data_IF_175123957897
#
_entry.id   IF_175123957897
#
_cell.length_a   1.000
_cell.length_b   1.000
_cell.length_c   1.000
_cell.angle_alpha   90.00
_cell.angle_beta   90.00
_cell.angle_gamma   90.00
#
_symmetry.space_group_name_H-M   'P 1'
#
loop_
_entity.id
_entity.type
_entity.pdbx_description
1 polymer ?
#
# COMPACT_ATOMS: atom_id res chain seq x y z
N UNK A 1 -7.04 55.19 -13.51
CA UNK A 1 -7.27 54.05 -14.27
C UNK A 1 -6.44 52.56 -13.39
N UNK A 2 -7.55 52.04 -13.42
CA UNK A 2 -6.93 50.53 -12.01
C UNK A 2 -6.44 49.23 -12.56
N UNK A 3 -5.31 49.15 -12.26
CA UNK A 3 -4.05 48.15 -12.85
C UNK A 3 -4.21 47.04 -11.40
N UNK A 4 -5.23 46.67 -11.15
CA UNK A 4 -5.33 45.48 -10.44
C UNK A 4 -6.28 44.48 -10.69
N UNK A 5 -5.94 43.36 -11.56
CA UNK A 5 -6.81 42.57 -11.97
C UNK A 5 -5.79 41.62 -13.27
N UNK A 6 -4.66 41.43 -13.00
CA UNK A 6 -4.09 40.21 -13.55
C UNK A 6 -3.05 39.00 -13.38
N UNK A 7 -3.85 38.75 -11.87
CA UNK A 7 -2.73 38.03 -10.90
C UNK A 7 -3.40 36.87 -10.16
N UNK A 8 -4.36 36.09 -11.14
CA UNK A 8 -5.17 34.92 -10.21
C UNK A 8 -5.44 34.18 -11.09
N UNK A 9 -5.05 33.73 -12.39
CA UNK A 9 -5.20 32.41 -12.83
C UNK A 9 -4.09 31.44 -13.19
N UNK A 10 -2.97 31.71 -12.78
CA UNK A 10 -1.76 30.40 -13.18
C UNK A 10 -1.44 29.67 -11.65
N UNK A 11 -1.92 29.70 -10.53
CA UNK A 11 -1.06 28.81 -9.27
C UNK A 11 -1.89 27.65 -8.97
N UNK A 12 -3.05 27.39 -9.77
CA UNK A 12 -3.62 26.08 -9.48
C UNK A 12 -3.39 24.69 -10.32
N UNK A 13 -2.42 24.84 -11.35
CA UNK A 13 -1.91 23.97 -12.35
C UNK A 13 -0.86 22.47 -11.60
N UNK A 14 -0.08 23.11 -10.54
CA UNK A 14 1.00 22.76 -10.89
C UNK A 14 0.92 21.49 -9.19
N UNK A 15 -0.11 21.91 -8.56
CA UNK A 15 0.01 20.37 -7.22
C UNK A 15 -0.66 19.62 -7.47
N UNK A 16 -1.36 19.43 -8.23
CA UNK A 16 -2.41 18.22 -9.18
C UNK A 16 -1.81 17.03 -9.86
N UNK A 17 -0.48 17.28 -9.78
CA UNK A 17 -0.12 15.92 -10.83
C UNK A 17 0.03 14.26 -9.39
N UNK A 18 0.58 14.64 -8.85
CA UNK A 18 0.24 13.47 -7.75
C UNK A 18 -1.12 12.86 -6.97
N UNK A 19 -1.67 14.14 -6.40
CA UNK A 19 -2.78 14.10 -5.51
C UNK A 19 -4.19 14.07 -6.56
N UNK A 20 -3.96 15.12 -7.75
CA UNK A 20 -5.48 14.78 -8.71
C UNK A 20 -5.48 13.65 -9.23
N UNK A 21 -5.07 12.23 -8.84
CA UNK A 21 -5.48 10.49 -9.08
C UNK A 21 -6.53 10.21 -8.52
N UNK A 22 -6.46 11.17 -7.04
CA UNK A 22 -7.30 10.19 -6.42
C UNK A 22 -8.92 10.92 -5.64
N UNK A 23 -8.89 12.32 -5.61
CA UNK A 23 -9.95 13.25 -5.57
C UNK A 23 -10.74 12.47 -6.46
N UNK A 24 -12.23 12.38 -5.69
CA UNK A 24 -13.53 12.09 -6.95
C UNK A 24 -13.68 13.70 -7.27
N UNK A 25 -12.82 13.93 -8.53
CA UNK A 25 -13.38 15.22 -8.88
C UNK A 25 -14.55 15.49 -9.50
N UNK A 26 -15.19 16.25 -8.72
CA UNK A 26 -16.31 17.19 -9.17
C UNK A 26 -16.08 17.20 -10.64
N UNK A 27 -17.11 16.39 -11.17
CA UNK A 27 -16.82 16.41 -12.72
C UNK A 27 -17.32 18.18 -12.92
N UNK A 28 -16.40 18.89 -13.32
CA UNK A 28 -16.98 20.47 -14.64
C UNK A 28 -17.74 19.62 -15.41
N UNK A 29 -18.90 19.74 -15.48
CA UNK A 29 -19.54 19.48 -16.63
C UNK A 29 -18.93 20.22 -18.40
N UNK A 30 -18.20 19.45 -18.95
CA UNK A 30 -18.29 19.63 -20.17
C UNK A 30 -19.51 20.22 -20.84
N UNK A 31 -20.16 21.23 -21.75
CA UNK A 31 -21.42 21.25 -22.07
C UNK A 31 -20.97 20.25 -24.00
N UNK A 32 -21.62 19.09 -23.22
CA UNK A 32 -21.67 18.22 -24.69
C UNK A 32 -21.78 16.41 -24.22
N UNK A 33 -23.17 15.98 -24.41
CA UNK A 33 -23.25 14.46 -24.08
C UNK A 33 -23.27 13.94 -22.88
N UNK A 34 -22.58 14.43 -21.71
CA UNK A 34 -22.69 13.94 -19.87
C UNK A 34 -21.34 13.12 -20.18
N UNK A 35 -20.68 12.66 -21.56
CA UNK A 35 -19.48 11.52 -22.06
C UNK A 35 -18.17 12.06 -21.60
N UNK A 36 -17.24 10.96 -21.10
CA UNK A 36 -15.95 11.60 -20.67
C UNK A 36 -15.21 10.59 -20.96
N UNK A 37 -14.00 10.27 -21.56
CA UNK A 37 -12.43 9.49 -21.16
C UNK A 37 -11.47 10.26 -21.11
N UNK A 38 -10.66 9.47 -20.46
CA UNK A 38 -9.55 10.05 -20.18
C UNK A 38 -8.39 8.63 -20.57
N UNK A 39 -7.95 9.08 -21.57
CA UNK A 39 -6.45 7.76 -21.63
C UNK A 39 -5.30 8.21 -20.84
N UNK A 40 -4.78 7.65 -19.79
CA UNK A 40 -3.65 8.18 -18.89
C UNK A 40 -2.72 7.16 -18.69
N UNK A 41 -1.26 7.80 -18.22
CA UNK A 41 -0.18 7.33 -17.58
C UNK A 41 0.93 7.33 -18.03
N UNK A 42 2.31 6.62 -17.74
CA UNK A 42 3.61 6.86 -17.51
C UNK A 42 4.10 5.82 -17.96
N UNK A 43 5.40 6.07 -18.79
CA UNK A 43 6.59 5.22 -19.07
C UNK A 43 7.52 5.76 -18.26
N UNK A 44 8.55 4.41 -17.27
CA UNK A 44 9.08 4.85 -16.57
C UNK A 44 10.36 4.05 -16.37
N UNK A 45 11.65 4.09 -16.11
CA UNK A 45 12.49 4.02 -16.49
C UNK A 45 13.87 3.77 -14.95
N UNK A 46 13.69 3.00 -14.44
CA UNK A 46 14.55 2.83 -13.26
C UNK A 46 15.82 2.19 -13.23
N UNK A 47 17.13 2.46 -12.85
CA UNK A 47 18.26 2.27 -12.65
C UNK A 47 18.51 2.08 -11.40
N UNK A 48 18.92 0.70 -10.68
CA UNK A 48 18.51 0.37 -8.96
C UNK A 48 19.87 -0.21 -8.80
N UNK A 49 20.56 0.63 -7.54
CA UNK A 49 21.75 -0.17 -7.58
C UNK A 49 21.53 -0.58 -5.59
N UNK A 50 21.89 -1.65 -5.21
CA UNK A 50 21.73 -1.91 -4.04
C UNK A 50 23.24 -2.00 -3.23
N UNK A 51 24.05 -1.53 -2.26
CA UNK A 51 24.92 -1.25 -2.23
C UNK A 51 26.02 -1.98 -1.06
N UNK A 52 25.25 -2.09 0.22
CA UNK A 52 25.43 -2.79 1.42
C UNK A 52 24.66 -4.26 1.79
N UNK A 53 23.75 -4.59 0.93
CA UNK A 53 22.86 -5.99 1.35
C UNK A 53 22.36 -6.34 0.17
N UNK A 54 21.16 -7.26 -0.01
CA UNK A 54 20.72 -7.52 -0.82
C UNK A 54 19.42 -8.07 -0.80
N UNK A 55 18.18 -7.88 -1.74
CA UNK A 55 16.67 -8.50 -1.60
C UNK A 55 16.67 -9.52 -2.18
N UNK A 56 15.76 -10.52 -1.77
CA UNK A 56 14.97 -11.61 -2.55
C UNK A 56 14.99 -11.43 -4.41
N UNK A 57 15.67 -12.33 -5.06
CA UNK A 57 15.60 -11.44 -6.20
C UNK A 57 14.64 -11.53 -7.11
N UNK A 58 13.12 -11.76 -6.36
CA UNK A 58 12.04 -11.73 -6.76
C UNK A 58 11.05 -10.80 -6.80
N UNK A 59 11.54 -9.70 -5.70
CA UNK A 59 11.24 -8.19 -5.67
C UNK A 59 12.62 -7.06 -5.63
N UNK A 60 13.37 -7.52 -6.59
CA UNK A 60 14.32 -6.86 -6.49
C UNK A 60 14.17 -5.01 -7.43
N UNK A 61 13.25 -5.22 -8.08
CA UNK A 61 12.72 -3.96 -8.75
C UNK A 61 11.92 -2.92 -7.90
N UNK A 62 11.87 -3.33 -6.13
CA UNK A 62 11.21 -2.68 -5.23
C UNK A 62 11.90 -2.68 -3.91
N UNK A 63 11.95 -1.86 -3.31
CA UNK A 63 12.82 -1.99 -2.03
C UNK A 63 11.95 -2.23 -0.47
N UNK A 64 11.94 -3.71 -0.70
CA UNK A 64 10.93 -4.16 0.65
C UNK A 64 12.16 -4.75 1.78
N UNK A 65 11.94 -3.55 2.86
CA UNK A 65 13.30 -4.00 3.96
C UNK A 65 12.61 -6.03 4.00
N UNK A 66 11.63 -6.43 4.50
CA UNK A 66 11.21 -7.65 4.63
C UNK A 66 11.77 -8.71 3.85
N UNK A 67 12.43 -8.28 2.71
CA UNK A 67 13.00 -9.22 1.93
C UNK A 67 14.38 -9.19 1.54
N UNK A 68 14.65 -8.26 2.93
CA UNK A 68 16.34 -8.15 3.42
C UNK A 68 16.64 -10.19 2.95
N UNK A 69 17.85 -10.36 2.82
CA UNK A 69 17.95 -11.59 3.31
C UNK A 69 19.27 -11.57 3.97
N UNK A 70 19.51 -12.67 5.00
CA UNK A 70 20.36 -12.87 5.94
C UNK A 70 21.23 -14.02 5.51
N UNK A 71 22.62 -13.98 6.44
CA UNK A 71 23.70 -15.02 5.97
C UNK A 71 24.21 -14.87 4.73
N UNK A 72 24.30 -13.85 3.95
CA UNK A 72 24.30 -14.27 2.24
C UNK A 72 23.85 -15.10 1.69
N UNK A 73 22.33 -15.69 1.85
CA UNK A 73 21.64 -16.07 1.30
C UNK A 73 20.97 -15.87 0.07
N UNK A 74 21.35 -14.99 -0.64
CA UNK A 74 20.88 -14.44 -1.79
C UNK A 74 22.41 -13.47 -2.86
N UNK A 75 23.00 -14.42 -1.80
CA UNK A 75 24.26 -13.96 -2.70
C UNK A 75 25.07 -12.97 -2.15
N UNK A 76 26.26 -12.41 -2.84
CA UNK A 76 27.15 -11.40 -2.99
C UNK A 76 26.05 -9.76 -2.49
N UNK A 77 26.89 -8.82 -2.25
CA UNK A 77 26.09 -7.63 -2.09
C UNK A 77 26.15 -6.73 -3.56
N UNK A 78 25.78 -5.54 -3.69
CA UNK A 78 26.39 -4.73 -4.65
C UNK A 78 25.36 -5.70 -5.50
N UNK A 79 24.19 -5.36 -5.65
CA UNK A 79 23.01 -5.67 -7.05
C UNK A 79 22.46 -4.49 -7.43
N UNK A 80 22.86 -4.77 -9.07
CA UNK A 80 22.21 -3.55 -9.94
C UNK A 80 21.52 -4.11 -10.86
N UNK A 81 20.32 -3.57 -10.70
CA UNK A 81 19.32 -3.88 -11.60
C UNK A 81 18.25 -2.47 -12.71
N UNK A 82 17.90 -2.81 -13.77
CA UNK A 82 17.19 -1.56 -15.06
C UNK A 82 15.67 -2.07 -14.79
N UNK A 83 15.01 -1.25 -14.64
CA UNK A 83 13.24 -1.64 -14.90
C UNK A 83 12.69 -1.37 -14.90
N UNK A 84 11.27 -1.56 -16.18
CA UNK A 84 10.37 -0.24 -16.41
C UNK A 84 9.13 -0.94 -15.51
N UNK A 85 9.02 -1.28 -14.76
CA UNK A 85 7.60 -2.08 -14.47
C UNK A 85 7.23 -1.46 -13.07
N UNK A 86 7.77 -0.25 -12.75
CA UNK A 86 6.26 1.00 -12.46
C UNK A 86 5.71 1.83 -13.70
N UNK A 87 6.04 1.58 -14.68
CA UNK A 87 5.10 2.12 -15.93
C UNK A 87 3.96 1.74 -15.86
N UNK A 88 2.68 2.85 -15.96
CA UNK A 88 1.41 2.58 -15.86
C UNK A 88 0.53 2.98 -17.03
N UNK A 89 -0.51 1.93 -16.56
CA UNK A 89 -2.15 2.60 -17.73
C UNK A 89 -2.58 2.63 -17.28
N UNK A 90 -3.64 3.65 -17.60
CA UNK A 90 -5.35 3.59 -17.07
C UNK A 90 -6.12 4.16 -18.11
N UNK A 91 -7.00 3.51 -18.00
CA UNK A 91 -8.56 4.68 -18.62
C UNK A 91 -9.68 4.72 -17.61
N UNK A 92 -10.19 6.17 -17.60
CA UNK A 92 -11.22 6.56 -16.73
C UNK A 92 -12.11 7.21 -17.89
N UNK A 93 -13.30 7.33 -17.10
CA UNK A 93 -14.36 7.74 -17.81
C UNK A 93 -15.63 8.16 -17.47
N UNK A 94 -16.76 8.63 -17.46
CA UNK A 94 -17.98 9.17 -16.65
C UNK A 94 -18.70 8.57 -18.00
N UNK A 95 -20.31 8.37 -17.95
CA UNK A 95 -21.12 8.05 -18.74
C UNK A 95 -22.23 8.46 -18.28
N UNK A 96 -23.17 9.54 -18.80
CA UNK A 96 -25.04 9.40 -17.98
C UNK A 96 -25.57 8.06 -18.34
N UNK A 97 -26.32 7.95 -17.43
CA UNK A 97 -27.05 6.54 -17.08
C UNK A 97 -28.91 6.97 -17.08
N UNK A 98 -29.19 8.15 -17.25
CA UNK A 98 -30.79 8.82 -17.65
C UNK A 98 -30.63 9.99 -16.90
N UNK A 99 -31.75 10.38 -17.43
CA UNK A 99 -31.80 12.21 -17.15
C UNK A 99 -32.59 11.88 -15.21
N UNK A 100 -31.86 12.80 -14.52
CA UNK A 100 -32.22 12.97 -13.02
C UNK A 100 -31.16 12.09 -12.31
N UNK A 101 -31.00 11.21 -12.90
CA UNK A 101 -29.92 9.89 -12.19
C UNK A 101 -28.23 10.40 -12.39
N UNK A 102 -27.46 10.17 -11.64
CA UNK A 102 -26.08 10.04 -11.40
C UNK A 102 -25.49 9.52 -12.30
N UNK A 103 -24.49 10.48 -13.11
CA UNK A 103 -23.72 9.53 -14.10
C UNK A 103 -22.84 8.21 -13.32
N UNK A 104 -22.53 7.10 -14.16
CA UNK A 104 -21.63 5.79 -13.95
C UNK A 104 -20.19 6.68 -14.12
N UNK A 105 -19.52 6.53 -13.87
CA UNK A 105 -17.96 6.77 -13.61
C UNK A 105 -17.37 5.23 -13.66
N UNK A 106 -16.37 5.00 -13.87
CA UNK A 106 -15.45 3.81 -13.66
C UNK A 106 -13.25 4.08 -14.43
N UNK A 107 -13.07 2.89 -13.69
CA UNK A 107 -11.78 3.39 -13.83
C UNK A 107 -11.15 1.65 -14.03
N UNK A 108 -10.12 1.75 -15.16
CA UNK A 108 -9.07 0.88 -15.30
C UNK A 108 -7.69 1.07 -14.99
N UNK A 109 -6.38 0.53 -14.55
CA UNK A 109 -5.60 0.86 -14.37
C UNK A 109 -4.89 -0.46 -14.36
N UNK A 110 -3.66 -0.45 -14.60
CA UNK A 110 -2.80 -1.49 -14.75
C UNK A 110 -0.94 -1.10 -14.56
N UNK A 111 -0.21 -1.64 -13.70
CA UNK A 111 1.04 -1.38 -14.35
C UNK A 111 2.04 -2.74 -14.64
N UNK A 112 3.45 -3.24 -14.66
CA UNK A 112 3.68 -4.02 -14.78
C UNK A 112 4.50 -4.75 -13.77
N UNK A 113 3.91 -4.79 -12.86
CA UNK A 113 4.65 -5.68 -11.47
C UNK A 113 3.59 -6.93 -11.37
N UNK A 114 3.55 -7.62 -12.11
CA UNK A 114 2.98 -8.67 -12.24
C UNK A 114 3.79 -9.74 -11.92
N UNK A 115 3.09 -11.13 -11.02
CA UNK A 115 3.44 -12.23 -10.34
C UNK A 115 3.43 -13.44 -11.11
N UNK A 116 4.14 -14.32 -10.64
CA UNK A 116 3.86 -15.84 -10.96
C UNK A 116 4.97 -16.05 -12.16
N UNK A 117 4.93 -16.83 -13.06
CA UNK A 117 5.96 -18.02 -13.90
C UNK A 117 6.51 -17.04 -14.54
N UNK A 118 5.85 -15.66 -14.61
CA UNK A 118 6.54 -15.02 -15.89
C UNK A 118 7.39 -13.60 -15.20
N UNK A 119 7.41 -13.92 -13.71
CA UNK A 119 7.94 -12.60 -12.65
C UNK A 119 9.61 -12.41 -13.46
N UNK A 120 10.19 -11.46 -13.34
CA UNK A 120 11.63 -11.14 -14.68
C UNK A 120 10.82 -10.47 -15.70
N UNK A 121 9.33 -11.34 -16.53
CA UNK A 121 9.30 -10.82 -17.61
C UNK A 121 8.32 -9.52 -16.81
N UNK A 122 8.08 -8.58 -17.91
CA UNK A 122 6.90 -7.15 -17.12
C UNK A 122 5.65 -7.89 -17.71
N UNK A 123 4.63 -8.32 -16.28
CA UNK A 123 3.79 -9.21 -16.75
C UNK A 123 2.84 -8.00 -16.19
N UNK A 124 1.58 -7.27 -16.67
CA UNK A 124 0.54 -7.05 -16.31
C UNK A 124 0.28 -7.27 -15.23
N UNK A 125 -0.30 -6.22 -14.21
CA UNK A 125 -0.79 -6.80 -12.77
C UNK A 125 -2.10 -5.40 -12.70
N UNK A 126 -3.40 -6.32 -12.23
CA UNK A 126 -4.43 -4.86 -12.26
C UNK A 126 -3.93 -4.36 -10.70
N UNK A 127 -4.06 -2.92 -10.68
CA UNK A 127 -4.39 -2.25 -10.09
C UNK A 127 -5.92 -1.29 -9.93
N UNK A 128 -6.44 -0.63 -10.72
CA UNK A 128 -7.86 -0.69 -10.10
C UNK A 128 -8.83 -0.82 -11.24
N UNK A 129 -10.08 -1.27 -11.08
CA UNK A 129 -10.99 -1.86 -11.67
C UNK A 129 -12.45 -1.64 -11.68
N UNK A 130 -12.89 -0.75 -11.47
CA UNK A 130 -14.06 -0.11 -10.56
C UNK A 130 -15.24 0.72 -11.25
N UNK A 131 -16.49 0.23 -11.07
CA UNK A 131 -17.68 1.18 -11.73
C UNK A 131 -18.12 2.03 -10.34
N UNK A 132 -18.73 3.03 -10.18
CA UNK A 132 -19.29 4.05 -9.59
C UNK A 132 -20.26 4.60 -9.71
N UNK A 133 -21.74 4.67 -9.16
CA UNK A 133 -23.14 4.92 -9.51
C UNK A 133 -23.67 5.73 -8.34
N UNK A 134 -23.80 7.01 -8.21
CA UNK A 134 -24.60 7.54 -6.77
C UNK A 134 -23.26 7.62 -5.93
N UNK A 135 -24.03 6.54 -4.73
CA UNK A 135 -22.99 6.70 -3.59
C UNK A 135 -22.90 4.87 -3.42
N UNK A 136 -22.37 4.57 -4.53
CA UNK A 136 -22.10 2.90 -4.77
C UNK A 136 -21.09 2.57 -5.36
N UNK A 137 -19.78 2.20 -4.97
CA UNK A 137 -18.75 1.67 -5.71
C UNK A 137 -18.28 0.20 -5.73
N UNK A 138 -18.35 -0.41 -6.88
CA UNK A 138 -18.25 -1.73 -7.06
C UNK A 138 -17.02 -2.36 -7.82
N UNK A 139 -16.14 -2.97 -7.48
CA UNK A 139 -14.89 -3.82 -7.99
C UNK A 139 -13.47 -3.71 -7.38
N UNK A 140 -12.32 -3.44 -7.72
CA UNK A 140 -11.23 -3.10 -6.85
C UNK A 140 -10.49 -1.78 -7.13
N UNK A 141 -10.01 -1.13 -6.06
CA UNK A 141 -9.74 -0.02 -5.43
C UNK A 141 -8.90 0.02 -4.20
N UNK A 142 -7.77 0.80 -4.00
CA UNK A 142 -7.48 1.09 -2.29
C UNK A 142 -8.94 0.68 -1.51
N UNK A 143 -8.42 -0.74 -1.04
CA UNK A 143 -9.38 -0.53 0.98
C UNK A 143 -9.63 0.82 1.43
N UNK A 144 -10.72 1.03 2.22
CA UNK A 144 -11.43 2.21 3.19
C UNK A 144 -10.57 2.11 4.34
N UNK A 145 -9.56 0.72 4.68
CA UNK A 145 -8.79 1.13 5.56
C UNK A 145 -7.76 1.78 5.39
N UNK A 146 -6.79 2.16 4.18
CA UNK A 146 -5.84 3.02 3.47
C UNK A 146 -6.14 4.79 3.71
N UNK A 147 -4.98 5.01 3.71
CA UNK A 147 -4.89 6.21 3.45
C UNK A 147 -4.19 6.91 2.14
N UNK A 148 -4.28 6.98 1.12
CA UNK A 148 -2.94 6.76 0.20
C UNK A 148 -2.23 8.13 -0.14
N UNK A 149 -3.30 9.98 0.85
CA UNK A 149 -2.40 10.82 0.27
C UNK A 149 -1.51 10.84 1.39
N UNK A 150 -1.14 9.64 2.16
CA UNK A 150 0.15 9.86 3.40
C UNK A 150 1.27 9.49 2.58
N UNK A 151 1.19 8.54 1.24
CA UNK A 151 2.25 8.39 0.32
C UNK A 151 2.98 9.53 -0.06
N UNK A 152 3.73 9.54 0.18
CA UNK A 152 5.66 10.39 0.20
C UNK A 152 5.28 10.65 -1.27
N UNK A 153 6.37 11.71 -1.39
CA UNK A 153 6.76 11.57 -3.28
C UNK A 153 8.30 11.08 -3.38
N UNK A 154 8.34 9.98 -3.24
CA UNK A 154 9.31 8.89 -3.25
C UNK A 154 9.03 8.21 -5.02
N UNK A 155 10.41 7.87 -5.40
CA UNK A 155 10.33 7.45 -6.68
C UNK A 155 10.50 6.02 -6.27
N UNK A 156 10.97 5.43 -5.06
CA UNK A 156 10.86 3.81 -5.69
C UNK A 156 9.03 3.28 -5.48
N UNK A 157 8.83 1.96 -6.16
CA UNK A 157 7.33 1.15 -6.57
C UNK A 157 7.22 1.52 -5.07
N UNK A 158 7.63 0.60 -3.65
CA UNK A 158 7.18 -0.10 -2.78
C UNK A 158 6.89 1.35 -1.72
N UNK A 159 7.86 2.16 -1.05
CA UNK A 159 7.76 3.32 -0.68
C UNK A 159 7.73 2.92 0.88
N UNK A 160 7.33 3.79 1.66
CA UNK A 160 7.32 3.68 3.57
C UNK A 160 6.77 2.00 3.49
N UNK A 161 7.42 1.53 4.48
CA UNK A 161 7.19 -0.12 4.82
C UNK A 161 5.94 0.23 5.87
N UNK A 162 6.11 1.00 7.25
CA UNK A 162 4.62 1.43 8.19
C UNK A 162 3.33 1.45 7.74
N UNK A 163 3.13 2.13 6.55
CA UNK A 163 2.04 2.21 5.42
C UNK A 163 0.98 1.35 5.14
N UNK A 164 -0.16 1.55 6.03
CA UNK A 164 -1.07 0.53 4.79
C UNK A 164 -1.70 0.74 3.24
N UNK A 165 -1.25 -0.22 2.98
CA UNK A 165 -0.86 0.04 1.06
C UNK A 165 -2.20 -1.44 0.88
N UNK A 166 -3.21 -1.55 0.65
CA UNK A 166 -3.69 -2.50 -0.01
C UNK A 166 -5.00 -1.89 -0.65
N UNK A 167 -4.93 -2.90 -1.71
CA UNK A 167 -6.04 -2.74 -2.63
C UNK A 167 -7.22 -4.17 -3.02
N UNK A 168 -8.28 -3.44 -2.53
CA UNK A 168 -9.38 -5.08 -2.47
C UNK A 168 -10.34 -4.78 -3.47
N UNK A 169 -10.88 -6.03 -3.76
CA UNK A 169 -12.01 -6.20 -4.31
C UNK A 169 -12.85 -6.08 -3.54
N UNK A 170 -13.76 -4.90 -3.79
CA UNK A 170 -15.10 -4.59 -2.54
C UNK A 170 -16.32 -3.71 -3.27
N UNK A 171 -17.35 -4.02 -2.62
CA UNK A 171 -18.70 -2.87 -2.46
C UNK A 171 -18.65 -2.22 -1.44
N UNK A 172 -18.64 -0.68 -2.13
CA UNK A 172 -18.52 0.46 -0.89
C UNK A 172 -19.89 1.07 -1.28
N UNK A 173 -20.43 1.64 0.24
CA UNK A 173 -21.39 2.51 0.29
C UNK A 173 -20.94 3.84 1.07
N UNK A 174 -21.14 5.16 0.72
CA UNK A 174 -20.48 6.29 0.63
C UNK A 174 -21.90 7.33 0.99
N UNK A 175 -22.36 6.83 2.40
CA UNK A 175 -23.80 7.92 2.66
C UNK A 175 -23.96 9.09 2.57
N UNK A 176 -22.35 9.37 3.21
CA UNK A 176 -22.30 10.81 3.74
C UNK A 176 -21.34 11.52 2.62
N UNK A 177 -21.74 12.27 2.13
CA UNK A 177 -20.35 13.17 1.04
C UNK A 177 -21.34 14.31 1.22
N UNK A 178 -19.50 15.63 1.55
CA UNK A 178 -20.10 17.07 1.21
C UNK A 178 -18.20 17.36 0.60
N UNK A 179 -18.39 18.69 0.35
CA UNK A 179 -17.18 19.20 0.16
C UNK A 179 -15.97 18.84 1.10
N UNK A 180 -16.14 18.91 1.98
CA UNK A 180 -15.25 18.90 2.86
C UNK A 180 -15.19 17.79 3.96
N UNK A 181 -16.19 16.90 3.81
CA UNK A 181 -16.22 15.38 4.93
C UNK A 181 -17.01 14.29 3.86
N UNK A 182 -16.30 12.85 4.67
CA UNK A 182 -16.81 11.91 3.47
C UNK A 182 -17.19 10.64 4.57
N UNK A 183 -18.04 10.11 4.76
CA UNK A 183 -18.26 8.53 5.34
C UNK A 183 -18.33 7.46 4.78
N UNK A 184 -17.54 6.23 4.48
CA UNK A 184 -17.68 5.25 3.73
C UNK A 184 -17.40 3.95 4.57
N UNK A 185 -18.23 3.25 3.87
CA UNK A 185 -18.08 1.77 4.58
C UNK A 185 -18.39 0.94 3.06
N UNK A 186 -17.48 -0.76 3.62
CA UNK A 186 -17.21 -1.33 2.14
C UNK A 186 -16.98 -2.71 3.14
N UNK A 187 -17.47 -3.89 1.91
CA UNK A 187 -17.24 -5.27 2.48
C UNK A 187 -16.13 -5.43 1.20
N UNK A 188 -15.22 -6.19 2.16
CA UNK A 188 -14.22 -6.20 0.93
C UNK A 188 -13.67 -8.10 1.07
N UNK A 189 -13.55 -8.37 -0.29
CA UNK A 189 -12.63 -9.28 0.28
C UNK A 189 -12.01 -9.68 0.90
N UNK A 190 -11.89 -11.20 1.26
CA UNK A 190 -10.98 -11.45 2.55
C UNK A 190 -9.60 -12.41 1.90
N UNK A 191 -8.79 -12.05 3.26
CA UNK A 191 -7.20 -12.58 2.49
C UNK A 191 -6.55 -12.38 3.82
N UNK A 192 -6.31 -13.11 4.06
CA UNK A 192 -5.26 -13.48 5.30
C UNK A 192 -3.86 -14.51 5.07
N UNK A 193 -2.72 -13.96 5.76
CA UNK A 193 -1.47 -14.57 5.42
C UNK A 193 -1.09 -15.30 7.36
N UNK A 194 -0.98 -16.60 7.08
CA UNK A 194 -0.73 -17.18 8.33
C UNK A 194 0.91 -17.92 8.81
N UNK A 195 1.33 -17.54 9.54
CA UNK A 195 2.35 -18.38 9.78
C UNK A 195 2.33 -19.28 10.45
N UNK A 196 2.64 -20.90 10.27
CA UNK A 196 2.34 -21.95 11.26
C UNK A 196 3.60 -22.20 12.20
N UNK A 197 4.22 -21.33 12.31
CA UNK A 197 5.44 -21.55 13.60
C UNK A 197 6.25 -22.89 13.61
N UNK A 198 6.43 -23.27 14.67
CA UNK A 198 6.70 -24.43 15.44
C UNK A 198 6.23 -25.56 15.30
N UNK A 199 4.71 -25.57 15.06
CA UNK A 199 3.85 -26.66 15.52
C UNK A 199 4.08 -27.96 14.46
N UNK A 200 5.10 -27.59 13.47
CA UNK A 200 5.36 -29.28 12.79
C UNK A 200 6.61 -29.81 14.13
N UNK A 201 7.12 -29.18 14.82
CA UNK A 201 8.22 -29.63 15.93
C UNK A 201 7.05 -30.82 16.87
N UNK A 202 5.95 -30.22 17.22
CA UNK A 202 5.06 -31.21 18.15
C UNK A 202 4.92 -32.75 17.86
N UNK A 203 4.92 -33.45 18.40
CA UNK A 203 4.74 -34.97 18.30
C UNK A 203 3.65 -34.96 18.09
N UNK A 204 3.60 -35.77 16.70
CA UNK A 204 2.42 -35.96 15.81
C UNK A 204 1.93 -35.16 15.02
N UNK A 205 2.20 -34.26 14.84
CA UNK A 205 2.54 -32.67 14.14
C UNK A 205 3.31 -32.47 13.27
N UNK A 206 4.17 -33.14 12.96
CA UNK A 206 5.15 -33.03 11.85
C UNK A 206 4.91 -33.22 10.17
N UNK A 207 3.58 -33.80 10.11
CA UNK A 207 3.07 -33.72 8.70
C UNK A 207 1.90 -32.82 8.50
N UNK A 208 1.44 -31.89 9.87
CA UNK A 208 0.40 -30.88 9.78
C UNK A 208 0.70 -29.99 8.30
N UNK A 209 -0.34 -29.99 7.49
CA UNK A 209 -1.23 -29.01 6.61
C UNK A 209 -2.12 -27.65 7.45
N UNK A 210 -1.24 -26.54 6.88
CA UNK A 210 -1.96 -25.36 6.98
C UNK A 210 -2.40 -24.07 6.58
N UNK A 211 -3.70 -23.94 6.01
CA UNK A 211 -3.71 -22.79 5.56
C UNK A 211 -4.94 -21.90 5.62
N UNK A 212 -4.90 -20.50 5.11
CA UNK A 212 -6.10 -19.87 5.22
C UNK A 212 -7.19 -19.97 4.96
N UNK A 213 -8.17 -19.78 5.64
CA UNK A 213 -9.75 -19.77 5.74
C UNK A 213 -10.34 -18.47 5.24
N UNK A 214 -10.93 -18.39 4.57
CA UNK A 214 -11.84 -16.99 3.77
C UNK A 214 -13.11 -17.40 3.86
N UNK A 215 -13.67 -17.63 5.00
CA UNK A 215 -15.41 -17.87 5.10
C UNK A 215 -16.22 -16.06 4.59
N UNK A 216 -16.03 -15.03 5.28
CA UNK A 216 -16.60 -13.82 5.84
C UNK A 216 -15.88 -13.19 5.14
N UNK A 217 -16.23 -11.90 4.01
CA UNK A 217 -15.91 -10.29 3.50
C UNK A 217 -15.49 -9.69 5.06
N UNK A 218 -14.42 -9.11 4.84
CA UNK A 218 -13.81 -8.01 5.87
C UNK A 218 -14.57 -6.68 5.59
N UNK A 219 -14.75 -6.02 6.94
CA UNK A 219 -16.18 -4.94 6.87
C UNK A 219 -14.63 -4.03 7.41
N UNK A 220 -14.86 -3.08 6.88
CA UNK A 220 -13.97 -0.87 6.43
C UNK A 220 -14.65 -0.21 6.69
N UNK A 221 -14.71 0.94 7.42
CA UNK A 221 -15.15 1.99 7.41
C UNK A 221 -14.25 3.03 7.47
N UNK A 222 -14.36 4.40 6.67
CA UNK A 222 -13.56 5.46 6.80
C UNK A 222 -14.24 6.63 7.02
N UNK A 223 -13.86 7.73 7.53
CA UNK A 223 -13.75 9.04 7.87
C UNK A 223 -12.94 9.51 7.26
N UNK A 224 -13.28 10.41 6.66
CA UNK A 224 -12.63 11.80 5.85
C UNK A 224 -12.94 13.24 5.85
N UNK A 225 -12.15 14.04 6.37
CA UNK A 225 -12.31 15.39 6.44
C UNK A 225 -10.74 16.29 5.72
N UNK A 226 -11.17 16.84 5.19
CA UNK A 226 -10.49 17.69 4.07
C UNK A 226 -10.33 19.45 4.09
N UNK A 227 -9.67 19.95 4.12
CA UNK A 227 -10.01 21.46 3.71
C UNK A 227 -8.42 22.02 3.04
N UNK A 228 -8.18 23.53 3.12
CA UNK A 228 -7.23 24.24 2.28
C UNK A 228 -5.73 23.80 3.38
N UNK A 229 -6.19 23.46 4.51
CA UNK A 229 -5.08 22.79 5.45
C UNK A 229 -4.41 21.54 5.30
N UNK A 230 -4.85 20.57 4.57
CA UNK A 230 -5.08 19.13 3.94
C UNK A 230 -5.90 18.39 3.88
N UNK A 231 -5.94 17.64 5.17
CA UNK A 231 -6.96 16.04 5.53
C UNK A 231 -6.83 15.93 6.82
N UNK A 232 -7.47 14.88 7.03
CA UNK A 232 -7.35 13.76 7.96
C UNK A 232 -8.32 12.79 8.14
N UNK A 233 -7.71 11.39 7.85
CA UNK A 233 -8.59 10.39 7.61
C UNK A 233 -8.52 9.55 8.67
N UNK A 234 -9.69 8.74 9.04
CA UNK A 234 -9.41 7.72 10.49
C UNK A 234 -10.22 6.55 9.17
N UNK A 235 -9.48 5.33 9.27
CA UNK A 235 -10.01 4.01 8.71
C UNK A 235 -10.05 2.96 10.17
N UNK A 236 -11.19 2.42 9.88
CA UNK A 236 -11.16 1.15 10.76
C UNK A 236 -11.39 -0.38 9.93
N UNK A 237 -11.21 -1.47 10.35
CA UNK A 237 -10.96 -2.36 9.98
C UNK A 237 -11.74 -3.78 11.46
N UNK A 238 -12.97 -4.38 10.33
CA UNK A 238 -13.23 -5.98 11.42
C UNK A 238 -12.91 -6.85 10.41
N UNK A 239 -12.66 -8.18 10.79
CA UNK A 239 -11.79 -9.45 9.96
C UNK A 239 -12.10 -11.08 10.76
N UNK A 240 -13.10 -11.51 10.02
CA UNK A 240 -12.67 -12.98 10.42
C UNK A 240 -11.39 -13.33 10.34
N UNK A 241 -10.34 -13.98 10.72
CA UNK A 241 -9.02 -14.23 10.40
C UNK A 241 -9.00 -15.97 10.69
N UNK A 242 -9.15 -16.57 9.50
CA UNK A 242 -9.54 -18.12 9.82
C UNK A 242 -8.32 -19.07 9.47
N UNK A 243 -8.46 -20.08 9.97
CA UNK A 243 -7.60 -21.24 9.39
C UNK A 243 -8.09 -22.47 9.30
N UNK A 244 -6.94 -23.29 8.38
CA UNK A 244 -7.67 -25.06 8.43
C UNK A 244 -6.78 -25.77 9.06
N UNK A 245 -6.31 -26.71 9.86
CA UNK A 245 -5.76 -27.70 10.19
C UNK A 245 -5.93 -29.12 9.11
N UNK A 246 -4.69 -30.22 9.21
CA UNK A 246 -5.24 -31.62 8.73
C UNK A 246 -4.27 -31.97 8.62
N UNK A 247 -3.86 -33.11 9.38
CA UNK A 247 -2.68 -33.95 9.82
C UNK A 247 -2.40 -35.21 9.12
N UNK A 248 -3.53 -35.71 8.07
CA UNK A 248 -3.43 -36.70 7.61
C UNK A 248 -4.31 -36.30 5.95
N UNK A 249 -3.93 -36.55 5.20
CA UNK A 249 -4.31 -36.32 3.59
C UNK A 249 -5.79 -36.95 3.46
N UNK A 250 -6.23 -37.92 4.17
CA UNK A 250 -7.14 -38.77 4.66
C UNK A 250 -8.30 -38.21 5.25
N UNK A 251 -7.97 -37.08 6.11
CA UNK A 251 -8.54 -36.88 7.46
C UNK A 251 -9.54 -35.66 6.58
N UNK A 252 -10.35 -35.33 7.91
CA UNK A 252 -10.89 -33.97 7.26
C UNK A 252 -10.28 -32.64 8.00
N UNK A 253 -10.15 -31.59 7.28
CA UNK A 253 -9.50 -30.37 8.00
C UNK A 253 -10.95 -29.91 9.07
N UNK A 254 -9.64 -29.31 10.00
CA UNK A 254 -10.33 -28.93 11.46
C UNK A 254 -10.08 -27.72 11.44
N UNK A 255 -11.61 -26.40 11.29
CA UNK A 255 -11.41 -25.52 11.43
C UNK A 255 -11.27 -24.05 12.40
N UNK A 256 -10.34 -23.27 12.10
CA UNK A 256 -10.75 -21.76 13.64
C UNK A 256 -10.68 -20.79 12.94
N UNK A 257 -10.47 -19.98 14.04
CA UNK A 257 -10.68 -18.37 13.39
C UNK A 257 -10.44 -17.24 14.72
N UNK A 258 -9.68 -16.52 14.22
CA UNK A 258 -9.76 -15.02 15.58
C UNK A 258 -10.36 -13.83 14.43
N UNK A 259 -10.80 -13.15 15.59
CA UNK A 259 -10.99 -11.68 15.14
C UNK A 259 -10.11 -10.71 15.28
N UNK A 260 -10.18 -10.32 14.08
CA UNK A 260 -8.85 -9.10 13.47
C UNK A 260 -9.68 -7.99 13.30
N UNK A 261 -8.78 -6.81 14.08
CA UNK A 261 -9.47 -5.88 14.40
C UNK A 261 -8.11 -4.37 13.66
N UNK A 262 -8.29 -3.19 13.14
CA UNK A 262 -7.34 -2.02 13.52
C UNK A 262 -8.02 -0.72 13.22
N UNK A 263 -7.11 0.17 13.35
CA UNK A 263 -7.35 1.31 13.34
C UNK A 263 -5.98 1.88 12.47
N UNK A 264 -6.63 2.54 11.94
CA UNK A 264 -5.33 3.59 10.98
C UNK A 264 -5.78 5.32 11.07
N UNK A 265 -4.91 6.31 11.56
CA UNK A 265 -5.57 7.46 11.39
C UNK A 265 -3.73 7.88 10.38
N UNK A 266 -4.47 8.82 9.42
CA UNK A 266 -3.64 9.23 8.39
C UNK A 266 -3.80 10.79 7.89
N UNK A 267 -2.69 11.86 8.17
CA UNK A 267 -3.23 13.16 7.86
C UNK A 267 -2.30 13.43 6.55
N UNK A 268 -2.09 14.48 5.98
CA UNK A 268 -1.34 14.85 5.07
C UNK A 268 -1.59 16.83 5.52
N UNK A 269 -0.64 17.27 5.94
CA UNK A 269 -0.68 19.12 6.31
C UNK A 269 -0.04 19.74 5.51
N UNK A 270 -0.81 20.71 4.71
CA UNK A 270 -0.07 21.43 3.84
C UNK A 270 0.82 22.37 4.53
N UNK A 271 2.16 22.76 3.96
CA UNK A 271 2.86 23.53 4.87
C UNK A 271 3.42 24.54 4.09
N UNK A 272 3.50 25.95 4.33
CA UNK A 272 3.99 26.74 3.24
C UNK A 272 3.11 27.00 2.06
N UNK A 273 3.90 26.80 1.10
CA UNK A 273 2.50 27.24 -0.02
C UNK A 273 2.56 25.94 -0.86
N UNK A 274 3.92 25.14 -1.30
CA UNK A 274 3.75 23.67 -1.73
C UNK A 274 4.37 22.75 -1.05
N UNK A 275 4.54 22.64 0.39
CA UNK A 275 5.38 21.79 1.03
C UNK A 275 3.95 20.76 1.78
N UNK A 276 4.69 19.75 2.44
CA UNK A 276 3.73 18.86 3.09
C UNK A 276 4.58 18.06 3.66
N UNK A 277 3.55 17.87 5.06
CA UNK A 277 4.17 16.88 6.02
C UNK A 277 3.01 15.81 6.25
N UNK A 278 3.33 14.86 5.89
CA UNK A 278 2.52 12.90 5.78
C UNK A 278 2.92 12.41 6.45
N UNK A 279 1.97 11.85 7.91
CA UNK A 279 2.01 11.40 8.75
C UNK A 279 0.53 10.08 9.25
N UNK A 280 1.05 9.11 9.38
CA UNK A 280 -0.17 7.59 9.48
C UNK A 280 0.36 7.23 10.34
N UNK A 281 -0.64 6.82 11.46
CA UNK A 281 -0.28 5.91 12.70
C UNK A 281 -1.33 4.69 12.20
N UNK A 282 -0.44 3.23 12.41
CA UNK A 282 -1.61 2.34 12.44
C UNK A 282 -1.36 1.20 13.37
N UNK A 283 -2.56 0.66 14.19
CA UNK A 283 -2.44 -0.36 15.28
C UNK A 283 -3.48 -1.06 15.26
N UNK A 284 -3.20 -2.34 15.37
CA UNK A 284 -4.42 -3.36 15.29
C UNK A 284 -3.72 -4.87 15.47
N UNK A 285 -4.85 -5.58 15.02
CA UNK A 285 -3.96 -7.50 15.28
C UNK A 285 -4.99 -8.17 13.98
N UNK A 286 -4.41 -9.31 13.42
CA UNK A 286 -4.48 -9.75 12.37
C UNK A 286 -5.19 -8.45 11.11
N UNK A 287 -3.99 -7.82 10.90
CA UNK A 287 -4.22 -6.60 9.68
C UNK A 287 -2.93 -6.63 9.31
N UNK A 288 -1.75 -7.90 9.05
CA UNK A 288 -0.40 -7.58 8.28
C UNK A 288 -0.79 -7.49 6.63
N UNK A 289 -2.08 -8.74 6.83
CA UNK A 289 -2.07 -8.31 5.06
C UNK A 289 -2.18 -6.98 4.28
N UNK A 290 -3.00 -6.18 5.10
CA UNK A 290 -3.02 -4.97 4.75
C UNK A 290 -1.96 -3.55 4.76
N UNK A 291 -1.31 -4.07 5.05
CA UNK A 291 0.57 -3.13 5.45
C UNK A 291 0.84 -3.17 3.98
N UNK A 292 1.77 -1.89 3.92
CA UNK A 292 2.31 -2.03 2.81
C UNK A 292 3.69 -3.40 3.07
N UNK A 293 4.76 -3.42 4.07
CA UNK A 293 5.20 -4.39 4.22
C UNK A 293 5.34 -4.82 5.93
N UNK A 294 5.42 -6.38 6.20
CA UNK A 294 6.00 -7.28 7.01
C UNK A 294 4.97 -7.35 7.68
N UNK A 295 5.35 -8.66 7.99
CA UNK A 295 4.01 -9.57 9.20
C UNK A 295 2.72 -10.15 9.14
N UNK A 296 2.40 -11.45 9.34
CA UNK A 296 1.60 -12.11 9.51
C UNK A 296 0.35 -12.00 10.46
N UNK A 297 -1.12 -12.05 9.36
CA UNK A 297 -1.91 -11.69 10.13
C UNK A 297 -2.56 -12.73 11.28
N UNK A 298 -2.21 -13.73 11.33
CA UNK A 298 -2.21 -14.95 12.14
C UNK A 298 -1.01 -15.82 12.96
N UNK A 299 -0.79 -15.93 13.84
CA UNK A 299 0.02 -17.58 13.92
C UNK A 299 -0.09 -17.90 15.62
N UNK A 300 0.55 -19.57 15.80
CA UNK A 300 0.05 -20.13 16.76
C UNK A 300 1.07 -19.77 18.29
N UNK A 301 0.22 -19.67 19.29
CA UNK A 301 1.07 -19.42 20.60
C UNK A 301 1.03 -20.83 21.31
N UNK A 302 1.71 -20.96 21.98
CA UNK A 302 1.49 -22.49 23.02
C UNK A 302 1.67 -22.48 24.46
N UNK A 303 1.29 -22.78 25.14
CA UNK A 303 1.45 -23.39 26.83
C UNK A 303 2.31 -24.62 26.45
N UNK A 304 3.56 -24.49 28.07
CA UNK A 304 3.97 -25.84 27.86
C UNK A 304 3.98 -26.18 29.61
N UNK A 305 4.09 -27.51 29.75
CA UNK A 305 4.27 -28.19 31.29
C UNK A 305 5.59 -28.99 30.71
N UNK A 306 6.49 -28.27 31.56
CA UNK A 306 7.94 -29.45 31.26
C UNK A 306 8.12 -29.87 30.07
N UNK A 307 8.56 -28.88 29.11
CA UNK A 307 8.48 -28.60 27.86
C UNK A 307 7.44 -29.86 27.26
N UNK A 308 6.69 -30.15 27.61
CA UNK A 308 5.47 -30.73 27.07
C UNK A 308 4.57 -29.56 26.26
N UNK A 309 4.06 -29.36 24.88
CA UNK A 309 3.21 -28.65 24.50
C UNK A 309 1.49 -28.66 25.00
N UNK A 310 0.99 -28.59 26.21
CA UNK A 310 0.14 -28.38 26.42
C UNK A 310 -1.32 -27.91 26.48
N UNK A 311 -0.84 -27.04 25.51
CA UNK A 311 -1.89 -25.87 25.02
C UNK A 311 -2.01 -25.43 23.50
N UNK A 312 -2.24 -25.36 22.60
CA UNK A 312 -1.93 -24.94 21.32
C UNK A 312 -3.08 -23.78 20.71
N UNK A 313 -3.12 -22.79 20.81
CA UNK A 313 -4.30 -21.88 20.05
C UNK A 313 -3.49 -20.73 18.89
N UNK A 314 -4.64 -20.65 18.24
CA UNK A 314 -4.36 -19.32 17.01
C UNK A 314 -4.27 -18.20 17.80
N UNK A 315 -3.49 -17.19 17.36
CA UNK A 315 -3.65 -15.50 17.69
C UNK A 315 -3.26 -14.51 16.38
N UNK A 316 -4.55 -13.59 17.13
CA UNK A 316 -4.03 -12.60 15.68
C UNK A 316 -3.05 -11.80 16.22
N UNK A 317 -1.82 -11.61 15.37
CA UNK A 317 -0.75 -10.93 15.72
C UNK A 317 -0.61 -9.31 15.30
N UNK A 318 -0.34 -8.69 16.59
CA UNK A 318 -0.64 -7.63 16.91
C UNK A 318 0.25 -6.64 16.34
N UNK A 319 0.17 -5.77 15.66
CA UNK A 319 0.85 -4.85 14.47
C UNK A 319 0.97 -3.61 14.74
N UNK A 320 2.17 -2.23 14.76
CA UNK A 320 2.34 -1.63 14.51
C UNK A 320 3.09 -0.76 13.78
N UNK A 321 2.09 0.48 12.72
CA UNK A 321 2.94 0.64 12.09
C UNK A 321 2.77 2.43 11.96
N UNK A 322 4.23 3.10 11.42
CA UNK A 322 4.30 4.28 11.99
C UNK A 322 5.13 4.85 10.18
N UNK A 323 4.44 6.16 10.31
CA UNK A 323 4.96 7.14 9.08
C UNK A 323 4.97 8.21 9.10
N UNK A 324 6.59 9.06 8.98
CA UNK A 324 6.24 10.25 9.26
C UNK A 324 7.29 10.73 7.85
N UNK A 325 6.75 11.76 6.60
CA UNK A 325 7.79 12.55 6.08
C UNK A 325 7.60 13.69 5.70
N UNK A 326 8.45 14.23 4.92
CA UNK A 326 8.23 15.49 4.95
C UNK A 326 8.68 15.88 2.63
N UNK A 327 7.80 16.46 2.25
CA UNK A 327 7.48 16.58 0.90
C UNK A 327 8.21 18.64 0.98
N UNK A 328 9.40 18.64 0.15
CA UNK A 328 9.93 19.95 0.43
C UNK A 328 9.69 20.75 -1.54
N UNK A 329 9.00 21.75 -1.56
CA UNK A 329 9.41 22.70 -3.35
C UNK A 329 10.63 23.51 -2.90
N UNK A 330 11.95 23.03 -3.64
CA UNK A 330 13.23 24.35 -3.74
C UNK A 330 12.71 25.51 -4.33
N UNK A 331 12.11 25.25 -5.78
CA UNK A 331 11.58 25.77 -6.53
C UNK A 331 10.18 25.14 -7.47
N UNK A 332 9.83 25.96 -8.72
CA UNK A 332 9.04 25.30 -9.55
C UNK A 332 9.05 23.84 -10.58
N UNK A 333 9.90 24.21 -10.16
CA UNK A 333 11.26 22.66 -10.77
C UNK A 333 12.24 21.31 -9.67
N UNK A 334 11.86 22.11 -8.72
CA UNK A 334 12.56 20.96 -7.51
C UNK A 334 12.18 20.57 -6.39
N UNK A 335 11.87 19.57 -6.11
CA UNK A 335 11.46 19.03 -5.23
C UNK A 335 12.38 17.81 -4.50
N UNK A 336 11.88 17.74 -3.08
CA UNK A 336 12.35 16.42 -2.37
C UNK A 336 11.47 15.92 -1.70
N UNK A 337 11.46 14.60 -0.84
CA UNK A 337 11.24 13.80 -0.12
C UNK A 337 11.82 13.23 1.02
N UNK A 338 11.93 13.45 1.94
CA UNK A 338 12.35 12.78 2.85
C UNK A 338 12.12 12.83 4.42
N UNK A 339 12.09 11.30 4.86
CA UNK A 339 11.03 10.90 6.23
C UNK A 339 11.57 9.03 6.04
N UNK A 340 11.04 8.41 7.78
CA UNK A 340 11.09 7.53 7.76
C UNK A 340 9.20 6.98 8.07
N UNK A 341 9.29 5.46 8.20
CA UNK A 341 8.67 4.19 8.90
C UNK A 341 9.08 3.53 9.63
N UNK A 342 8.18 2.46 10.24
CA UNK A 342 8.44 1.25 10.39
C UNK A 342 7.20 0.69 10.59
N UNK A 343 7.38 -0.87 10.51
CA UNK A 343 6.83 -1.99 11.08
C UNK A 343 6.89 -2.64 11.92
N UNK A 344 6.47 -3.25 12.89
CA UNK A 344 6.79 -3.82 13.86
C UNK A 344 5.51 -4.81 14.35
N UNK A 345 5.56 -6.14 14.63
CA UNK A 345 5.14 -6.98 15.00
C UNK A 345 5.24 -7.47 16.59
N UNK A 346 4.71 -7.99 17.75
CA UNK A 346 4.46 -8.42 18.47
C UNK A 346 4.47 -9.97 18.28
N UNK A 347 5.44 -10.67 17.99
CA UNK A 347 5.21 -12.33 17.68
C UNK A 347 5.24 -13.00 19.03
N UNK A 348 3.95 -14.53 18.43
CA UNK A 348 3.38 -15.26 19.77
C UNK A 348 4.54 -15.93 19.78
N UNK A 349 4.76 -16.75 21.07
CA UNK A 349 5.60 -17.58 21.85
C UNK A 349 6.05 -18.63 20.75
N UNK A 350 5.31 -18.93 19.75
CA UNK A 350 5.23 -20.24 19.46
C UNK A 350 5.69 -20.26 17.69
N UNK A 351 6.04 -18.82 17.38
CA UNK A 351 6.53 -18.66 15.36
C UNK A 351 8.32 -18.83 15.67
N UNK A 352 8.44 -18.72 14.97
CA UNK A 352 10.14 -20.06 14.49
C UNK A 352 11.33 -18.46 14.77
N UNK A 353 11.93 -18.14 15.61
CA UNK A 353 12.93 -17.36 15.39
C UNK A 353 13.59 -16.52 14.61
N UNK A 354 13.41 -17.07 13.19
CA UNK A 354 13.73 -16.63 12.25
C UNK A 354 12.81 -15.78 11.44
N UNK A 355 11.47 -15.77 12.23
CA UNK A 355 10.37 -15.29 11.57
C UNK A 355 10.23 -13.61 11.48
N UNK A 356 9.87 -12.65 10.67
CA UNK A 356 9.71 -11.08 10.83
C UNK A 356 9.03 -11.03 12.08
N UNK A 357 9.79 -9.77 12.71
CA UNK A 357 9.31 -9.03 13.86
C UNK A 357 9.45 -7.58 13.47
N UNK A 358 10.12 -7.00 13.03
CA UNK A 358 10.36 -5.09 12.55
C UNK A 358 10.91 -4.99 11.41
N UNK A 359 10.77 -4.03 10.94
CA UNK A 359 11.39 -3.52 9.48
C UNK A 359 11.44 -1.75 9.96
N UNK A 360 12.62 -1.41 9.93
CA UNK A 360 12.84 0.29 9.85
C UNK A 360 13.13 0.65 8.18
N UNK A 361 12.60 1.69 7.96
CA UNK A 361 12.73 2.56 6.44
C UNK A 361 12.67 3.78 6.54
N UNK A 362 13.86 4.11 5.49
CA UNK A 362 14.03 6.05 5.57
C UNK A 362 13.97 6.22 4.07
N UNK A 363 13.94 7.14 3.66
CA UNK A 363 14.27 7.64 2.41
C UNK A 363 14.33 9.39 2.17
N UNK A 364 15.30 9.27 1.22
CA UNK A 364 15.30 11.11 0.94
C UNK A 364 15.81 10.90 -0.73
N UNK A 365 15.32 12.02 -1.17
CA UNK A 365 15.18 12.51 -2.79
C UNK A 365 15.62 13.06 -3.38
N UNK A 366 15.77 13.74 -4.54
CA UNK A 366 15.64 14.85 -5.17
C UNK A 366 15.16 14.82 -6.97
N UNK A 367 14.10 15.61 -6.76
CA UNK A 367 13.51 15.70 -8.12
C UNK A 367 13.23 16.38 -8.91
N UNK A 368 13.91 16.66 -10.42
CA UNK A 368 13.71 17.57 -11.14
C UNK A 368 12.96 17.37 -12.44
N UNK A 369 11.85 18.60 -12.36
CA UNK A 369 10.80 18.13 -13.25
C UNK A 369 11.39 19.40 -14.58
N UNK A 370 11.83 18.95 -15.76
CA UNK A 370 12.28 20.07 -16.73
C UNK A 370 11.05 20.56 -17.46
N UNK A 371 9.93 19.91 -17.13
CA UNK A 371 8.69 20.00 -18.37
C UNK A 371 7.74 19.26 -17.85
N UNK A 372 6.24 19.95 -17.74
CA UNK A 372 5.13 19.16 -16.89
C UNK A 372 5.21 17.77 -16.79
N UNK A 373 5.39 16.96 -18.39
CA UNK A 373 5.20 15.41 -18.34
C UNK A 373 6.51 14.84 -17.99
N UNK A 374 7.43 15.50 -17.40
CA UNK A 374 8.78 15.11 -17.84
C UNK A 374 9.76 14.94 -16.20
N UNK A 375 10.05 13.78 -15.56
CA UNK A 375 10.65 13.93 -14.26
C UNK A 375 11.66 13.41 -14.65
N UNK A 376 13.17 13.51 -13.77
CA UNK A 376 14.21 13.22 -13.58
C UNK A 376 14.32 13.01 -11.68
N UNK A 377 14.69 11.86 -11.23
CA UNK A 377 14.94 11.51 -9.58
C UNK A 377 16.55 10.85 -9.58
N UNK A 378 16.38 11.12 -8.34
CA UNK A 378 17.40 10.26 -7.53
C UNK A 378 17.17 10.52 -6.06
N UNK A 379 17.25 8.80 -5.81
CA UNK A 379 17.00 8.78 -4.15
C UNK A 379 17.79 7.76 -3.49
N UNK A 380 17.96 7.97 -2.35
CA UNK A 380 18.79 7.29 -1.47
C UNK A 380 17.63 6.50 -0.34
N UNK A 381 17.88 5.24 -0.32
CA UNK A 381 16.98 4.43 0.47
C UNK A 381 18.23 4.01 1.39
N UNK A 382 17.16 3.45 3.03
CA UNK A 382 17.92 2.58 3.76
C UNK A 382 16.98 1.68 4.52
N UNK A 383 16.94 0.69 4.72
CA UNK A 383 16.21 -0.49 4.93
C UNK A 383 16.89 -1.24 6.21
N UNK A 384 16.54 -1.95 7.57
CA UNK A 384 16.74 -2.89 7.99
C UNK A 384 15.47 -3.76 8.35
N UNK A 385 15.73 -5.55 8.87
CA UNK A 385 14.75 -6.10 8.83
C UNK A 385 15.51 -6.72 10.45
N UNK A 386 14.69 -7.03 11.20
CA UNK A 386 14.77 -7.66 12.68
C UNK A 386 13.81 -8.65 12.76
N UNK A 387 14.09 -10.07 13.04
CA UNK A 387 13.30 -10.99 13.36
C UNK A 387 13.27 -11.20 15.28
N UNK A 388 12.26 -12.61 14.70
CA UNK A 388 12.07 -12.68 16.64
C UNK A 388 13.72 -12.92 17.49
N UNK A 389 14.36 -13.87 16.70
CA UNK A 389 15.44 -13.83 17.80
C UNK A 389 16.51 -12.59 18.08
N UNK A 390 16.13 -11.66 17.29
CA UNK A 390 16.84 -10.28 17.50
C UNK A 390 17.79 -10.28 16.43
N UNK A 391 18.06 -11.13 15.37
CA UNK A 391 19.11 -11.20 14.42
C UNK A 391 18.51 -9.61 13.46
N UNK A 392 19.76 -9.18 13.25
CA UNK A 392 18.93 -7.81 11.99
C UNK A 392 19.96 -7.77 10.74
N UNK A 393 19.55 -7.41 9.55
CA UNK A 393 20.23 -7.28 8.51
C UNK A 393 20.05 -6.28 7.89
N UNK A 394 20.66 -5.29 7.34
CA UNK A 394 20.29 -3.99 6.22
C UNK A 394 20.63 -3.66 4.95
N UNK A 395 20.11 -2.87 4.18
CA UNK A 395 20.39 -2.58 3.11
C UNK A 395 20.44 -1.01 2.97
N UNK A 396 21.57 -0.38 1.94
CA UNK A 396 21.60 0.33 1.11
C UNK A 396 20.93 0.61 -0.13
N UNK A 397 19.88 0.92 -0.83
CA UNK A 397 19.82 0.92 -2.22
C UNK A 397 19.69 2.55 -2.51
N UNK A 398 20.26 2.85 -3.70
CA UNK A 398 20.23 3.96 -4.80
C UNK A 398 19.13 3.69 -5.65
N UNK A 399 18.53 4.62 -5.93
CA UNK A 399 17.65 4.76 -7.53
C UNK A 399 17.57 6.28 -8.28
N UNK A 400 18.01 5.60 -9.29
CA UNK A 400 17.51 6.95 -9.95
C UNK A 400 16.39 6.67 -11.42
N UNK A 401 15.47 7.25 -11.75
CA UNK A 401 14.86 7.44 -12.37
C UNK A 401 14.23 8.35 -13.33
N UNK A 402 14.11 8.06 -14.94
CA UNK A 402 13.36 8.47 -15.83
C UNK A 402 11.79 8.67 -15.96
N UNK A 403 11.09 9.59 -15.40
CA UNK A 403 9.24 9.34 -16.31
C UNK A 403 8.85 10.64 -16.75
N UNK A 404 7.95 10.01 -17.75
CA UNK A 404 7.52 10.37 -18.90
C UNK A 404 5.97 10.11 -18.62
N UNK A 405 5.21 11.23 -18.18
CA UNK A 405 3.75 11.27 -18.40
C UNK A 405 3.41 11.29 -19.60
N UNK A 406 1.59 10.84 -19.71
CA UNK A 406 0.75 11.19 -20.82
C UNK A 406 -0.62 11.03 -20.38
N UNK A 407 -1.27 11.60 -21.08
CA UNK A 407 -2.53 12.27 -20.83
C UNK A 407 -3.41 12.63 -22.15
N UNK A 408 -4.34 11.88 -22.44
CA UNK A 408 -5.36 12.24 -23.35
C UNK A 408 -7.44 11.94 -23.16
N UNK A 409 -7.77 13.53 -23.48
CA UNK A 409 -9.31 13.49 -22.82
C UNK A 409 -9.78 13.86 -23.85
N UNK A 410 -11.15 13.06 -24.01
CA UNK A 410 -11.74 12.87 -25.00
C UNK A 410 -12.97 13.33 -24.56
#
# INVERSE_FOLDING_TARGET
MDTRNLLNSRSLLSVAVSAALLSGASAMAAEGSGRSIEIYGFAQADYIQDITGRLDPDWDDAFRPSKICFDGACGEDGQASISVKQSRFGVKGTMPTGEGTAPLSFKFEFDLFGTGVDAGQTTMRLRHFYGEWGQILAGQTHSLFMDIDVFPNTIDYWGPSGMVFYRNVQIRWTPYKTDHSQFAIAIERPGNDIDSGNIRTIEGLEGVDVRNDEEVPDLTAQYRHEGDWGHVLVGGILRKVGYELRTDPADRWTEGSETGWGINVGTAFNVLEKDAIRLQVVYGEGIASYMNDGGMDLAPSADWQSSVVTDLEAEAVPLTGVLAYYDHWWSDKWSSSIGYSFTEVDNTNFQDPGAFQKIDYASGNLLFYPADNLMFGAELMWGQRENNDGASEDDVRFQFTAKYNFGFKF
#
